data_IF_760740151471
#
_entry.id   IF_760740151471
#
_cell.length_a   1.000
_cell.length_b   1.000
_cell.length_c   1.000
_cell.angle_alpha   90.00
_cell.angle_beta   90.00
_cell.angle_gamma   90.00
#
_symmetry.space_group_name_H-M   'P 1'
#
loop_
_entity.id
_entity.type
_entity.pdbx_description
1 polymer ?
#
# COMPACT_ATOMS: atom_id res chain seq x y z
N UNK A 1 -26.61 12.95 19.86
CA UNK A 1 -24.61 13.59 19.21
C UNK A 1 -24.91 13.30 18.01
N UNK A 2 -24.63 14.66 17.54
CA UNK A 2 -24.69 15.00 15.91
C UNK A 2 -23.96 14.38 14.84
N UNK A 3 -24.23 13.73 13.80
CA UNK A 3 -23.79 12.48 13.24
C UNK A 3 -22.22 13.08 12.59
N UNK A 4 -22.00 13.93 12.45
CA UNK A 4 -20.64 14.26 11.83
C UNK A 4 -19.51 14.36 13.25
N UNK A 5 -19.56 13.69 14.41
CA UNK A 5 -18.94 13.73 15.26
C UNK A 5 -18.34 12.12 15.19
N UNK A 6 -19.07 10.68 14.24
CA UNK A 6 -18.78 10.24 14.20
C UNK A 6 -17.95 9.69 13.00
N UNK A 7 -18.32 10.82 12.18
CA UNK A 7 -17.36 10.38 10.98
C UNK A 7 -16.64 11.98 10.79
N UNK A 8 -15.45 11.75 12.00
CA UNK A 8 -14.39 12.51 12.27
C UNK A 8 -13.32 11.62 12.43
N UNK A 9 -12.10 12.12 11.07
CA UNK A 9 -11.71 10.85 11.01
C UNK A 9 -10.91 10.30 12.47
N UNK A 10 -9.90 10.76 13.37
CA UNK A 10 -9.65 9.86 14.72
C UNK A 10 -11.04 9.25 14.76
N UNK A 11 -12.29 9.53 15.20
CA UNK A 11 -13.41 8.59 15.82
C UNK A 11 -13.42 7.51 14.74
N UNK A 12 -13.91 8.15 13.79
CA UNK A 12 -14.05 6.77 12.68
C UNK A 12 -12.85 5.86 12.55
N UNK A 13 -11.57 6.19 12.37
CA UNK A 13 -10.52 5.41 12.80
C UNK A 13 -10.65 4.12 13.90
N UNK A 14 -11.10 4.93 14.99
CA UNK A 14 -10.74 4.69 16.24
C UNK A 14 -11.92 3.50 16.43
N UNK A 15 -13.04 3.64 16.07
CA UNK A 15 -14.05 2.65 15.62
C UNK A 15 -13.82 1.22 14.93
N UNK A 16 -13.33 1.52 13.50
CA UNK A 16 -12.79 0.59 12.82
C UNK A 16 -11.96 -0.17 13.45
N UNK A 17 -10.86 0.31 13.79
CA UNK A 17 -9.47 -0.17 15.23
C UNK A 17 -10.35 -1.04 16.29
N UNK A 18 -11.09 -0.85 16.77
CA UNK A 18 -12.39 -1.21 17.78
C UNK A 18 -12.80 -3.02 16.94
N UNK A 19 -13.34 -2.54 15.91
CA UNK A 19 -14.33 -3.48 15.01
C UNK A 19 -13.28 -4.43 14.89
N UNK A 20 -11.65 -4.70 14.08
CA UNK A 20 -11.08 -4.93 14.02
C UNK A 20 -9.99 -6.66 14.80
N UNK A 21 -10.17 -5.18 16.15
CA UNK A 21 -9.69 -5.68 17.55
C UNK A 21 -10.89 -6.68 17.85
N UNK A 22 -12.06 -6.93 17.76
CA UNK A 22 -13.58 -6.93 17.95
C UNK A 22 -13.77 -8.72 17.45
N UNK A 23 -13.37 -8.26 15.90
CA UNK A 23 -13.34 -9.65 14.84
C UNK A 23 -12.19 -10.64 15.50
N UNK A 24 -11.21 -9.76 15.54
CA UNK A 24 -9.78 -10.52 15.89
C UNK A 24 -10.13 -11.62 16.81
N UNK A 25 -11.13 -10.99 18.29
CA UNK A 25 -10.71 -11.82 19.32
C UNK A 25 -12.06 -13.25 19.03
N UNK A 26 -13.25 -12.38 18.37
CA UNK A 26 -14.18 -13.32 18.32
C UNK A 26 -13.68 -14.44 17.26
N UNK A 27 -13.02 -14.33 16.42
CA UNK A 27 -12.35 -15.50 15.74
C UNK A 27 -11.65 -16.20 16.35
N UNK A 28 -10.62 -15.93 17.33
CA UNK A 28 -9.62 -16.64 18.29
C UNK A 28 -10.09 -17.05 18.85
N UNK A 29 -11.60 -16.69 19.29
CA UNK A 29 -12.56 -17.57 20.63
C UNK A 29 -13.65 -18.73 19.91
N UNK A 30 -13.80 -18.49 18.92
CA UNK A 30 -14.50 -19.73 17.41
C UNK A 30 -13.53 -20.27 17.11
N UNK A 31 -12.24 -19.86 17.03
CA UNK A 31 -11.03 -20.71 16.43
C UNK A 31 -11.09 -22.05 17.61
N UNK A 32 -10.86 -23.55 16.99
CA UNK A 32 -10.46 -24.58 17.92
C UNK A 32 -8.93 -24.86 17.80
N UNK A 33 -8.71 -23.85 18.63
CA UNK A 33 -6.86 -23.65 18.70
C UNK A 33 -6.53 -25.00 19.78
N UNK A 34 -5.66 -26.02 18.81
CA UNK A 34 -5.24 -27.00 18.40
C UNK A 34 -3.72 -27.07 19.85
N UNK A 35 -4.59 -27.88 20.76
CA UNK A 35 -3.49 -27.66 21.63
C UNK A 35 -2.52 -28.40 21.46
N UNK A 36 -1.23 -27.91 21.27
CA UNK A 36 0.20 -28.72 20.59
C UNK A 36 -0.08 -29.22 19.00
N UNK A 37 -0.26 -28.41 17.88
CA UNK A 37 -0.60 -28.73 16.13
C UNK A 37 0.54 -28.87 15.76
N UNK A 38 1.96 -29.60 16.45
CA UNK A 38 2.75 -29.83 15.89
C UNK A 38 3.81 -29.37 14.78
N UNK A 39 4.72 -29.50 14.73
CA UNK A 39 5.93 -28.61 13.93
C UNK A 39 5.11 -28.26 12.30
N UNK A 40 4.68 -29.31 12.59
CA UNK A 40 4.01 -29.31 10.43
C UNK A 40 2.74 -28.41 10.21
N UNK A 41 1.98 -27.90 11.41
CA UNK A 41 1.09 -26.97 11.38
C UNK A 41 1.63 -25.56 11.25
N UNK A 42 3.12 -24.62 12.09
CA UNK A 42 3.66 -24.34 12.67
C UNK A 42 4.59 -23.49 11.32
N UNK A 43 5.03 -24.39 10.76
CA UNK A 43 5.64 -24.12 9.40
C UNK A 43 5.00 -23.50 8.12
N UNK A 44 5.51 -22.54 7.25
CA UNK A 44 5.08 -22.46 6.23
C UNK A 44 4.99 -23.29 5.53
N UNK A 45 3.95 -23.88 4.81
CA UNK A 45 3.40 -24.57 3.48
C UNK A 45 4.58 -24.75 2.86
N UNK A 46 5.06 -25.98 2.18
CA UNK A 46 6.10 -25.97 1.37
C UNK A 46 6.32 -27.74 0.76
N UNK A 47 5.11 -28.28 0.42
CA UNK A 47 5.05 -29.33 -0.22
C UNK A 47 5.43 -30.26 0.84
N UNK A 48 5.72 -30.23 1.98
CA UNK A 48 6.50 -30.90 3.44
C UNK A 48 7.85 -31.11 3.17
N UNK A 49 8.52 -30.33 2.10
CA UNK A 49 10.20 -30.40 2.21
C UNK A 49 10.40 -29.10 3.33
N UNK A 50 11.49 -29.11 3.53
CA UNK A 50 12.14 -28.43 4.82
C UNK A 50 12.59 -26.87 3.98
N UNK A 51 11.98 -25.82 4.95
CA UNK A 51 12.16 -24.38 4.46
C UNK A 51 13.49 -24.47 4.22
N UNK A 52 14.35 -23.11 3.45
CA UNK A 52 15.06 -23.05 2.90
C UNK A 52 15.76 -22.08 4.07
N UNK A 53 17.12 -22.55 4.70
CA UNK A 53 17.38 -21.30 5.70
C UNK A 53 18.14 -20.14 5.04
N UNK A 54 17.98 -19.50 3.67
CA UNK A 54 18.19 -18.50 3.53
C UNK A 54 17.35 -17.83 3.59
N UNK A 55 17.46 -16.81 4.16
CA UNK A 55 16.60 -14.88 3.81
C UNK A 55 16.11 -14.87 2.66
N UNK A 56 15.16 -15.20 2.18
CA UNK A 56 14.16 -15.31 0.65
C UNK A 56 14.57 -13.56 0.42
N UNK A 57 15.52 -13.46 -0.63
CA UNK A 57 15.86 -11.68 -1.17
C UNK A 57 14.48 -11.30 -1.99
N UNK A 58 13.93 -10.68 -1.77
CA UNK A 58 12.98 -10.30 -2.84
C UNK A 58 12.79 -9.77 -3.86
N UNK A 59 12.31 -10.39 -4.61
CA UNK A 59 13.02 -9.74 -6.04
C UNK A 59 12.51 -8.46 -6.32
N UNK A 60 12.72 -7.42 -6.88
CA UNK A 60 12.42 -5.98 -6.50
C UNK A 60 12.23 -5.72 -8.38
N UNK A 61 11.38 -6.73 -8.82
CA UNK A 61 11.20 -6.75 -10.36
C UNK A 61 10.02 -5.77 -10.74
N UNK A 62 9.10 -5.60 -9.30
CA UNK A 62 8.00 -4.58 -9.52
C UNK A 62 8.48 -3.09 -8.55
N UNK A 63 9.53 -3.05 -7.98
CA UNK A 63 10.07 -1.80 -7.52
C UNK A 63 9.59 -0.32 -8.51
N UNK A 64 9.97 -0.52 -10.20
CA UNK A 64 9.28 0.65 -10.75
C UNK A 64 7.68 0.88 -10.77
N UNK A 65 6.85 0.17 -10.20
CA UNK A 65 5.67 0.24 -10.20
C UNK A 65 5.28 0.56 -9.07
N UNK A 66 6.34 0.37 -8.17
CA UNK A 66 5.57 1.24 -6.48
C UNK A 66 6.24 2.66 -6.99
N UNK A 67 6.95 3.17 -7.29
CA UNK A 67 7.83 4.33 -7.63
C UNK A 67 6.62 4.82 -8.61
N UNK A 68 6.33 4.10 -9.38
CA UNK A 68 4.89 4.88 -10.29
C UNK A 68 3.74 4.96 -9.97
N UNK A 69 3.77 4.24 -9.05
CA UNK A 69 2.52 4.55 -7.92
C UNK A 69 2.62 6.02 -7.20
N UNK A 70 3.76 6.11 -6.55
CA UNK A 70 3.90 7.27 -5.93
C UNK A 70 4.25 8.61 -6.58
N UNK A 71 4.36 8.55 -7.61
CA UNK A 71 4.80 9.52 -8.79
C UNK A 71 3.14 9.97 -9.09
N UNK A 72 2.16 9.16 -9.42
CA UNK A 72 1.21 9.63 -9.97
C UNK A 72 -0.18 9.81 -8.86
N UNK A 73 0.34 9.03 -7.34
CA UNK A 73 -0.70 9.57 -6.41
C UNK A 73 -0.14 11.04 -6.06
N UNK A 74 0.91 11.12 -6.26
CA UNK A 74 1.25 12.81 -5.67
C UNK A 74 0.65 13.51 -6.73
N UNK A 75 0.74 13.33 -8.14
CA UNK A 75 0.02 14.24 -9.33
C UNK A 75 -1.73 14.01 -9.18
N UNK A 76 -2.21 12.92 -8.49
CA UNK A 76 -3.31 13.16 -8.33
C UNK A 76 -3.93 13.52 -7.06
N UNK A 77 -3.26 14.24 -5.98
CA UNK A 77 -3.21 14.69 -4.70
C UNK A 77 -3.03 16.29 -5.37
N UNK A 78 -2.02 16.60 -5.95
CA UNK A 78 -2.07 18.21 -6.55
C UNK A 78 -2.91 18.52 -6.98
N UNK A 79 -3.36 17.85 -7.98
CA UNK A 79 -5.19 17.91 -8.74
C UNK A 79 -6.15 18.26 -7.73
N UNK A 80 -6.17 17.25 -6.80
CA UNK A 80 -7.14 17.14 -5.98
C UNK A 80 -7.27 18.42 -4.91
N UNK A 81 -6.26 19.05 -4.53
CA UNK A 81 -6.08 20.05 -3.61
C UNK A 81 -5.84 21.33 -4.05
N UNK A 82 -5.34 21.66 -5.19
CA UNK A 82 -5.39 23.27 -5.80
C UNK A 82 -6.55 23.81 -6.04
N UNK A 83 -6.57 24.80 -5.82
CA UNK A 83 -8.19 25.54 -5.97
C UNK A 83 -8.02 26.10 -7.32
N UNK A 84 -9.31 25.78 -8.00
CA UNK A 84 -9.84 26.46 -9.02
C UNK A 84 -9.51 27.59 -9.91
N UNK A 85 -7.95 28.21 -9.41
CA UNK A 85 -8.02 29.77 -9.58
C UNK A 85 -6.82 29.70 -10.74
N UNK A 86 -6.57 31.34 -11.14
CA UNK A 86 -5.11 31.32 -12.07
C UNK A 86 -4.16 31.17 -10.97
N UNK A 87 -4.59 31.71 -9.81
CA UNK A 87 -2.80 32.16 -9.03
C UNK A 87 -2.86 30.13 -8.60
N UNK A 88 -3.89 29.15 -8.50
CA UNK A 88 -3.49 28.00 -8.44
C UNK A 88 -3.07 27.23 -9.69
N UNK A 89 -3.59 27.71 -10.52
CA UNK A 89 -3.04 27.20 -12.26
C UNK A 89 -1.89 27.52 -12.36
N UNK A 90 -0.95 28.51 -12.13
CA UNK A 90 0.24 29.07 -11.46
C UNK A 90 1.06 28.25 -10.80
N UNK A 91 0.78 27.33 -9.74
CA UNK A 91 1.52 26.57 -9.00
C UNK A 91 1.18 25.30 -9.83
N UNK A 92 0.24 25.24 -10.15
CA UNK A 92 -0.13 23.80 -10.15
C UNK A 92 0.46 22.84 -11.79
N UNK A 93 0.60 23.86 -12.68
CA UNK A 93 0.98 23.37 -14.08
C UNK A 93 2.56 23.07 -14.09
N UNK A 94 3.26 24.18 -13.48
CA UNK A 94 4.50 23.43 -13.57
C UNK A 94 5.14 22.33 -12.68
N UNK A 95 4.30 22.43 -11.38
CA UNK A 95 4.37 20.72 -10.55
C UNK A 95 3.81 19.84 -11.39
N UNK A 96 2.87 19.73 -12.24
CA UNK A 96 2.63 18.80 -12.86
C UNK A 96 3.22 18.30 -14.05
N UNK A 97 4.06 19.25 -14.28
CA UNK A 97 5.02 19.19 -15.51
C UNK A 97 6.04 18.61 -15.14
N UNK A 98 6.45 18.72 -13.86
CA UNK A 98 7.69 17.98 -13.03
C UNK A 98 7.43 16.35 -12.88
N UNK A 99 6.25 16.75 -12.26
CA UNK A 99 5.55 14.72 -11.89
C UNK A 99 5.47 14.22 -13.12
N UNK A 100 4.81 15.05 -14.24
CA UNK A 100 4.44 14.31 -15.75
C UNK A 100 6.04 13.71 -16.10
N UNK A 101 6.90 14.58 -16.04
CA UNK A 101 8.66 14.65 -16.36
C UNK A 101 8.93 13.30 -15.76
N UNK A 102 8.82 13.38 -14.35
CA UNK A 102 9.65 11.78 -13.56
C UNK A 102 8.72 11.04 -13.51
N UNK A 103 7.51 10.49 -13.69
CA UNK A 103 6.74 9.63 -14.67
C UNK A 103 7.25 9.03 -16.08
N UNK A 104 7.42 9.74 -16.85
CA UNK A 104 8.03 9.49 -17.99
C UNK A 104 9.49 8.96 -18.63
N UNK A 105 10.36 9.88 -17.36
CA UNK A 105 11.64 9.26 -17.51
C UNK A 105 11.45 7.36 -16.40
N UNK A 106 10.70 7.46 -15.54
CA UNK A 106 10.62 6.08 -15.06
C UNK A 106 10.09 5.11 -15.88
N UNK A 107 9.17 5.34 -16.71
CA UNK A 107 9.04 4.13 -17.65
C UNK A 107 9.35 3.94 -18.93
N UNK A 108 10.51 5.35 -19.72
CA UNK A 108 11.66 5.17 -20.25
C UNK A 108 12.74 4.21 -19.74
N UNK A 109 12.60 4.48 -18.29
CA UNK A 109 13.90 3.36 -18.01
C UNK A 109 13.77 1.85 -17.45
N UNK A 110 12.23 1.41 -17.72
CA UNK A 110 11.73 0.20 -17.92
C UNK A 110 11.81 -0.40 -18.86
N UNK A 111 12.24 0.56 -20.27
CA UNK A 111 11.87 -0.27 -21.65
C UNK A 111 13.20 -0.95 -21.47
N UNK A 112 13.68 -2.11 -22.05
CA UNK A 112 14.74 -3.11 -22.35
C UNK A 112 15.14 -2.21 -23.73
N UNK A 113 16.13 -2.12 -23.44
CA UNK A 113 17.12 -1.34 -24.96
C UNK A 113 17.58 -2.47 -25.71
N UNK A 114 17.17 -2.45 -26.83
CA UNK A 114 17.66 -3.61 -27.58
C UNK A 114 18.86 -3.36 -28.40
N UNK A 115 19.96 -3.80 -27.03
CA UNK A 115 21.22 -3.78 -27.59
C UNK A 115 22.28 -4.15 -26.34
N UNK A 116 21.94 -4.22 -25.10
CA UNK A 116 22.39 -4.65 -23.83
C UNK A 116 21.52 -6.00 -23.42
#
# INVERSE_FOLDING_TARGET
>A
MEPAFLLAPPVAFGLFLLLVALIDRVGDMISTERVNPGDALETSWASGEAHPNRATEPRYRMYHIGIGFTIVHVAVLLVATVPVTVEGAVLALPLLAVVGLGLFALLDSDTPHPGR
#
